data_IF_002351238613
#
_entry.id   IF_002351238613
#
_cell.length_a   1.000
_cell.length_b   1.000
_cell.length_c   1.000
_cell.angle_alpha   90.00
_cell.angle_beta   90.00
_cell.angle_gamma   90.00
#
_symmetry.space_group_name_H-M   'P 1'
#
loop_
_entity.id
_entity.type
_entity.pdbx_description
1 polymer ?
#
# COMPACT_ATOMS: atom_id res chain seq x y z
N UNK A 1 11.42 -7.04 1.36
CA UNK A 1 10.23 -6.99 2.23
C UNK A 1 10.55 -5.53 2.87
N UNK A 2 9.78 -4.64 2.86
CA UNK A 2 10.08 -3.27 3.16
C UNK A 2 9.69 -3.25 4.97
N UNK A 3 10.00 -2.11 5.72
CA UNK A 3 9.86 -1.92 7.26
C UNK A 3 7.77 -2.11 7.04
N UNK A 4 7.38 -2.14 8.16
CA UNK A 4 5.88 -2.53 8.15
C UNK A 4 5.79 -0.87 8.52
N UNK A 5 5.26 -0.04 7.65
CA UNK A 5 5.04 1.47 7.68
C UNK A 5 3.89 2.08 8.40
N UNK A 6 2.78 1.08 8.24
CA UNK A 6 1.68 1.39 8.99
C UNK A 6 0.84 1.19 10.64
N UNK A 7 2.26 0.09 11.39
CA UNK A 7 1.32 -0.46 12.40
C UNK A 7 1.70 0.08 13.72
N UNK A 8 2.92 0.28 13.75
CA UNK A 8 3.90 0.73 14.85
C UNK A 8 3.83 1.88 15.40
N UNK A 9 3.21 2.26 16.36
CA UNK A 9 3.25 3.39 17.09
C UNK A 9 5.20 4.05 17.08
N UNK A 10 5.30 4.60 16.23
CA UNK A 10 6.42 5.20 15.69
C UNK A 10 6.70 6.37 15.75
N UNK A 11 7.50 7.37 16.52
CA UNK A 11 7.88 8.80 16.68
C UNK A 11 7.61 9.31 15.21
N UNK A 12 7.20 10.94 14.90
CA UNK A 12 6.94 11.04 13.43
C UNK A 12 8.29 11.45 12.81
N UNK A 13 8.92 11.90 13.16
CA UNK A 13 10.52 11.87 13.13
C UNK A 13 10.85 10.81 12.53
N UNK A 14 10.88 9.50 12.81
CA UNK A 14 11.20 8.20 12.53
C UNK A 14 9.95 7.74 11.20
N UNK A 15 8.70 8.22 11.40
CA UNK A 15 7.69 7.93 9.98
C UNK A 15 8.25 8.70 8.83
N UNK A 16 8.65 10.37 8.89
CA UNK A 16 9.22 10.91 8.12
C UNK A 16 10.55 10.22 7.17
N UNK A 17 11.45 9.63 8.05
CA UNK A 17 12.66 8.83 7.60
C UNK A 17 12.12 7.77 6.79
N UNK A 18 11.48 7.04 7.45
CA UNK A 18 10.94 5.95 6.64
C UNK A 18 10.89 6.47 5.55
N UNK A 19 9.86 7.49 5.20
CA UNK A 19 8.59 7.71 4.15
C UNK A 19 10.07 8.52 2.75
N UNK A 20 10.93 8.81 3.50
CA UNK A 20 11.94 9.79 2.56
C UNK A 20 12.92 8.02 1.61
N UNK A 21 13.26 6.96 3.28
CA UNK A 21 13.90 6.28 2.59
C UNK A 21 13.03 4.94 1.46
N UNK A 22 11.76 5.32 1.70
CA UNK A 22 10.85 4.04 1.17
C UNK A 22 11.09 4.68 -0.52
N UNK A 23 10.67 6.27 -0.56
CA UNK A 23 10.20 7.03 -1.97
C UNK A 23 11.77 7.24 -3.12
N UNK A 24 12.83 7.21 -1.99
CA UNK A 24 14.25 6.84 -2.45
C UNK A 24 14.27 5.60 -3.33
N UNK A 25 13.95 4.46 -2.20
CA UNK A 25 14.48 2.94 -2.81
C UNK A 25 13.28 3.13 -3.73
N UNK A 26 12.38 3.15 -3.97
CA UNK A 26 11.17 3.39 -5.21
C UNK A 26 11.99 3.76 -6.55
N UNK A 27 12.13 4.77 -6.55
CA UNK A 27 13.02 5.72 -7.28
C UNK A 27 14.38 5.13 -7.81
N UNK A 28 15.11 4.90 -6.81
CA UNK A 28 16.46 4.46 -7.62
C UNK A 28 16.76 3.08 -7.60
N UNK A 29 16.03 2.13 -7.37
CA UNK A 29 16.38 0.86 -7.63
C UNK A 29 15.76 0.12 -9.08
N UNK A 30 16.64 0.08 -10.06
CA UNK A 30 16.89 0.17 -11.24
C UNK A 30 16.43 -1.29 -11.53
N UNK A 31 16.56 -2.29 -10.93
CA UNK A 31 16.13 -3.80 -10.43
C UNK A 31 14.29 -4.09 -10.56
N UNK A 32 13.35 -3.21 -9.67
CA UNK A 32 13.04 -2.78 -9.20
C UNK A 32 11.44 -3.30 -10.60
N UNK A 33 10.65 -3.98 -10.90
CA UNK A 33 9.81 -3.57 -11.75
C UNK A 33 8.40 -4.08 -11.57
N UNK A 34 7.76 -3.94 -9.99
CA UNK A 34 6.92 -3.69 -9.38
C UNK A 34 6.74 -3.82 -7.99
N UNK A 35 6.07 -3.31 -7.61
CA UNK A 35 5.78 -2.82 -6.12
C UNK A 35 3.96 -3.56 -5.86
N UNK A 36 4.04 -4.50 -4.71
CA UNK A 36 2.93 -4.93 -4.24
C UNK A 36 2.48 -4.61 -3.16
N UNK A 37 1.77 -4.12 -2.84
CA UNK A 37 1.27 -3.12 -1.76
C UNK A 37 0.29 -4.00 -0.73
N UNK A 38 0.10 -4.45 0.32
CA UNK A 38 -0.56 -5.36 1.35
C UNK A 38 -1.36 -4.66 2.16
N UNK A 39 -2.55 -4.83 2.22
CA UNK A 39 -3.43 -3.76 2.94
C UNK A 39 -4.52 -4.99 3.39
N UNK A 40 -5.07 -4.84 4.50
CA UNK A 40 -6.36 -5.71 5.77
C UNK A 40 -7.29 -5.02 4.82
N UNK A 41 -8.01 -6.35 4.31
CA UNK A 41 -9.28 -6.20 3.43
C UNK A 41 -10.63 -4.95 4.71
N UNK A 42 -10.46 -5.40 5.68
CA UNK A 42 -11.24 -4.34 6.73
C UNK A 42 -11.05 -3.03 6.85
N UNK A 43 -9.94 -2.09 6.26
CA UNK A 43 -9.47 -0.99 5.81
C UNK A 43 -8.46 -0.87 5.22
N UNK A 44 -8.93 -0.99 3.96
CA UNK A 44 -8.09 -0.63 2.95
C UNK A 44 -7.42 0.58 2.39
N UNK A 45 -6.23 1.00 1.93
CA UNK A 45 -6.19 2.86 1.39
C UNK A 45 -5.95 3.00 2.91
N UNK A 46 -5.02 2.82 3.61
CA UNK A 46 -4.48 3.77 4.94
C UNK A 46 -3.60 4.98 4.61
N UNK A 47 -3.21 6.40 4.86
CA UNK A 47 -2.60 7.52 4.75
C UNK A 47 -1.13 6.52 3.70
N UNK A 48 -0.72 5.79 4.50
CA UNK A 48 0.63 5.67 3.71
C UNK A 48 0.33 4.17 2.74
N UNK A 49 -0.62 3.77 2.55
CA UNK A 49 -0.85 2.92 1.36
C UNK A 49 -0.70 3.66 0.23
N UNK A 50 -1.41 4.45 0.27
CA UNK A 50 -1.73 5.83 -0.73
C UNK A 50 -0.56 6.19 -1.06
N UNK A 51 0.14 6.92 0.37
CA UNK A 51 1.44 7.49 -0.63
C UNK A 51 2.36 6.79 -1.43
N UNK A 52 2.38 5.26 -0.54
CA UNK A 52 3.17 4.55 -1.21
C UNK A 52 2.57 4.18 -2.76
N UNK A 53 1.41 4.35 -3.23
CA UNK A 53 0.99 3.70 -4.67
C UNK A 53 1.21 5.20 -5.53
N UNK A 54 1.35 6.47 -4.96
CA UNK A 54 1.14 7.61 -5.53
C UNK A 54 2.76 7.29 -6.23
N UNK A 55 3.71 7.37 -5.13
CA UNK A 55 5.00 7.67 -5.52
C UNK A 55 5.60 6.57 -6.37
N UNK A 56 4.69 4.81 -6.30
CA UNK A 56 4.94 3.81 -6.91
C UNK A 56 4.85 4.44 -8.84
N UNK A 57 3.52 4.69 -8.86
CA UNK A 57 2.75 5.01 -9.85
C UNK A 57 3.71 6.07 -10.64
N UNK A 58 4.23 7.54 -9.74
CA UNK A 58 4.68 8.19 -9.94
C UNK A 58 6.32 8.09 -10.85
N UNK A 59 6.58 7.00 -10.14
CA UNK A 59 7.55 6.51 -10.99
C UNK A 59 7.48 5.16 -12.03
N UNK A 60 6.93 5.14 -12.51
CA UNK A 60 6.15 4.44 -13.17
C UNK A 60 6.64 2.74 -13.62
N UNK A 61 6.41 2.77 -11.62
CA UNK A 61 6.07 1.19 -11.21
C UNK A 61 4.89 0.50 -11.19
N UNK A 62 4.50 -0.84 -11.71
CA UNK A 62 3.50 -1.22 -11.68
C UNK A 62 2.77 -1.91 -10.13
N UNK A 63 1.73 -1.28 -10.31
CA UNK A 63 1.35 -2.07 -8.67
C UNK A 63 0.28 -2.67 -8.47
N UNK A 64 0.66 -3.49 -7.63
CA UNK A 64 -0.12 -5.11 -6.92
C UNK A 64 -1.20 -4.19 -6.26
N UNK A 65 -2.30 -4.08 -5.71
CA UNK A 65 -3.08 -4.10 -4.48
C UNK A 65 -3.18 -5.21 -4.28
N UNK A 66 -2.79 -5.85 -2.79
CA UNK A 66 -3.49 -6.85 -2.25
C UNK A 66 -4.06 -6.98 -0.94
N UNK A 67 -5.29 -7.35 -0.88
CA UNK A 67 -6.37 -7.48 0.11
C UNK A 67 -5.89 -8.22 1.03
N UNK A 68 -5.49 -8.35 2.27
CA UNK A 68 -5.18 -9.46 2.84
C UNK A 68 -6.35 -9.52 4.05
N UNK A 69 -6.07 -10.77 4.48
CA UNK A 69 -7.22 -11.17 5.46
C UNK A 69 -8.71 -11.31 5.23
N UNK A 70 -8.72 -11.85 4.04
CA UNK A 70 -10.29 -12.12 3.87
C UNK A 70 -10.59 -12.91 4.37
N UNK A 71 -10.20 -13.85 5.08
CA UNK A 71 -11.37 -14.52 6.19
C UNK A 71 -12.17 -13.80 7.25
N UNK A 72 -11.39 -12.48 7.41
CA UNK A 72 -11.96 -12.14 8.14
C UNK A 72 -13.32 -11.02 7.76
N UNK A 73 -13.59 -11.31 6.58
CA UNK A 73 -15.02 -11.25 5.86
C UNK A 73 -15.93 -11.96 5.49
N UNK A 74 -17.58 -12.35 5.88
CA UNK A 74 -18.14 -12.78 4.90
C UNK A 74 -18.39 -12.49 3.85
N UNK A 75 -18.81 -13.64 2.84
CA UNK A 75 -19.01 -13.47 1.25
C UNK A 75 -19.01 -11.97 0.40
N UNK A 76 -20.47 -11.46 1.23
CA UNK A 76 -21.27 -10.38 0.61
C UNK A 76 -20.19 -9.50 1.01
N UNK A 77 -19.70 -9.26 2.07
CA UNK A 77 -18.84 -7.99 2.77
C UNK A 77 -17.61 -7.79 2.02
N UNK A 78 -16.56 -9.33 1.72
CA UNK A 78 -15.84 -9.60 1.03
C UNK A 78 -15.89 -9.05 -0.25
N UNK A 79 -17.18 -9.61 -0.96
CA UNK A 79 -17.36 -9.23 -2.53
C UNK A 79 -18.02 -7.17 -2.40
N UNK A 80 -18.35 -6.84 -1.68
CA UNK A 80 -18.74 -4.86 -1.63
C UNK A 80 -17.74 -4.58 -1.04
N UNK A 81 -16.57 -5.31 -0.67
CA UNK A 81 -14.93 -4.24 -0.09
C UNK A 81 -14.00 -4.21 -1.31
N UNK A 82 -14.24 -5.47 -2.18
CA UNK A 82 -13.21 -5.70 -3.78
C UNK A 82 -13.78 -4.82 -4.43
N UNK A 83 -14.80 -4.33 -4.24
CA UNK A 83 -15.45 -3.48 -5.82
C UNK A 83 -15.37 -2.04 -4.83
N UNK A 84 -15.19 -1.92 -4.11
CA UNK A 84 -15.14 -0.87 -3.84
C UNK A 84 -13.42 -0.25 -3.87
N UNK A 85 -12.66 -1.34 -3.25
CA UNK A 85 -11.12 -0.95 -3.84
C UNK A 85 -11.09 -0.94 -4.94
N UNK A 86 -11.96 -1.95 -6.10
CA UNK A 86 -11.44 -1.82 -7.57
C UNK A 86 -11.67 -0.31 -8.01
N UNK A 87 -13.00 -0.01 -7.72
CA UNK A 87 -13.36 1.31 -8.11
C UNK A 87 -12.19 2.22 -7.33
N UNK A 88 -11.94 2.68 -6.27
CA UNK A 88 -11.13 3.62 -5.77
C UNK A 88 -9.53 3.50 -6.44
N UNK A 89 -9.13 2.56 -6.91
CA UNK A 89 -7.63 2.21 -7.85
C UNK A 89 -7.91 2.35 -9.27
N UNK A 90 -9.08 2.74 -9.66
CA UNK A 90 -9.21 3.31 -10.99
C UNK A 90 -9.54 4.81 -10.91
N UNK A 91 -9.89 5.01 -9.96
CA UNK A 91 -10.06 6.64 -9.84
C UNK A 91 -8.64 7.54 -9.82
#
# INVERSE_FOLDING_TARGET
DLPGYGFAKVPVAMKKKWQASLGEYLQKRKSLKGLVVLMDIRHPFKDLDQDLIHWAVASNIPVLALLTKADKLKSGKRKAQLLMAREAAMA
#
